data_IF_483866891152
#
_entry.id   IF_483866891152
#
_cell.length_a   1.000
_cell.length_b   1.000
_cell.length_c   1.000
_cell.angle_alpha   90.00
_cell.angle_beta   90.00
_cell.angle_gamma   90.00
#
_symmetry.space_group_name_H-M   'P 1'
#
loop_
_entity.id
_entity.type
_entity.pdbx_description
1 polymer ?
#
# COMPACT_ATOMS: atom_id res chain seq x y z
N UNK A 1 -0.36 -37.21 -1.72
CA UNK A 1 -1.43 -36.46 -1.62
C UNK A 1 -0.91 -35.29 -1.31
N UNK A 2 -0.66 -34.46 -2.26
CA UNK A 2 -0.07 -33.29 -2.37
C UNK A 2 -1.28 -31.80 -1.96
N UNK A 3 -1.64 -31.64 -0.83
CA UNK A 3 -2.58 -30.99 -0.52
C UNK A 3 -2.10 -29.27 -0.94
N UNK A 4 -2.82 -29.29 -2.46
CA UNK A 4 -3.05 -27.84 -2.70
C UNK A 4 -3.64 -26.71 -1.71
N UNK A 5 -3.06 -26.37 -0.57
CA UNK A 5 -3.16 -25.23 0.26
C UNK A 5 -3.70 -24.35 -1.04
N UNK A 6 -4.55 -24.19 -0.82
CA UNK A 6 -4.74 -22.75 -1.46
C UNK A 6 -4.16 -21.55 -0.58
N UNK A 7 -3.80 -20.78 -1.40
CA UNK A 7 -2.74 -19.80 -1.01
C UNK A 7 -3.57 -18.87 -0.97
N UNK A 8 -4.93 -18.35 -0.10
CA UNK A 8 -5.54 -17.31 -0.16
C UNK A 8 -5.07 -16.00 0.29
N UNK A 9 -4.82 -15.55 -0.83
CA UNK A 9 -4.45 -13.92 -1.22
C UNK A 9 -5.16 -13.10 -0.61
N UNK A 10 -4.17 -12.29 0.42
CA UNK A 10 -4.89 -11.45 1.40
C UNK A 10 -5.94 -10.56 0.41
N UNK A 11 -7.03 -10.94 1.18
CA UNK A 11 -8.38 -9.76 0.46
C UNK A 11 -8.24 -8.76 1.17
N UNK A 12 -8.19 -7.36 0.21
CA UNK A 12 -8.50 -6.32 0.34
C UNK A 12 -10.18 -5.93 0.12
N UNK A 13 -10.91 -5.25 0.55
CA UNK A 13 -11.68 -4.68 0.67
C UNK A 13 -11.86 -3.72 -0.39
N UNK A 14 -13.17 -3.68 -1.20
CA UNK A 14 -13.11 -3.10 -2.46
C UNK A 14 -13.32 -1.39 -2.32
N UNK A 15 -13.55 -1.04 -0.98
CA UNK A 15 -13.13 0.87 -0.38
C UNK A 15 -11.96 0.91 0.02
N UNK A 16 -10.99 -0.07 0.43
CA UNK A 16 -9.42 0.29 0.91
C UNK A 16 -9.19 0.90 -0.89
N UNK A 17 -9.73 -0.34 -1.85
CA UNK A 17 -9.12 0.14 -2.83
C UNK A 17 -9.31 0.75 -3.83
N UNK A 18 -10.89 1.37 -3.94
CA UNK A 18 -10.97 3.07 -4.13
C UNK A 18 -10.10 3.77 -3.70
N UNK A 19 -9.79 3.88 -2.38
CA UNK A 19 -8.86 5.00 -1.94
C UNK A 19 -7.81 4.68 -2.21
N UNK A 20 -7.15 3.61 -2.32
CA UNK A 20 -5.76 3.41 -2.73
C UNK A 20 -5.78 4.23 -3.89
N UNK A 21 -6.55 3.86 -4.69
CA UNK A 21 -6.46 4.44 -6.52
C UNK A 21 -6.80 5.76 -6.41
N UNK A 22 -7.57 6.52 -5.47
CA UNK A 22 -7.77 7.79 -5.22
C UNK A 22 -6.31 8.12 -4.92
N UNK A 23 -5.81 7.87 -3.82
CA UNK A 23 -4.49 8.46 -3.68
C UNK A 23 -3.09 8.70 -4.58
N UNK A 24 -3.26 7.31 -5.26
CA UNK A 24 -2.36 6.96 -6.38
C UNK A 24 -2.96 8.23 -7.57
N UNK A 25 -3.91 8.41 -7.85
CA UNK A 25 -4.22 9.83 -8.70
C UNK A 25 -3.72 11.24 -7.90
N UNK A 26 -3.81 10.91 -6.58
CA UNK A 26 -3.77 12.66 -5.58
C UNK A 26 -2.16 13.23 -6.22
N UNK A 27 -1.75 11.94 -6.01
CA UNK A 27 0.35 11.58 -6.00
C UNK A 27 0.69 12.38 -7.28
N UNK A 28 0.34 11.45 -8.64
CA UNK A 28 0.30 11.56 -9.84
C UNK A 28 -0.24 12.96 -10.33
N UNK A 29 -1.31 13.82 -9.86
CA UNK A 29 -1.75 14.98 -10.03
C UNK A 29 -1.10 16.13 -8.96
N UNK A 30 0.08 15.57 -8.66
CA UNK A 30 0.52 16.87 -7.33
C UNK A 30 0.12 17.23 -6.59
N UNK A 31 -1.44 16.77 -6.16
CA UNK A 31 -1.85 16.90 -5.27
C UNK A 31 -1.55 17.82 -3.98
N UNK A 32 -0.46 16.88 -3.19
CA UNK A 32 0.21 16.99 -1.83
C UNK A 32 1.56 17.94 -2.55
N UNK A 33 1.36 19.22 -1.99
CA UNK A 33 2.13 20.17 -2.28
C UNK A 33 3.62 20.33 -1.27
N UNK A 34 3.69 19.80 0.28
CA UNK A 34 4.12 19.27 1.14
C UNK A 34 4.25 18.17 1.12
N UNK A 35 5.41 17.69 1.31
CA UNK A 35 6.18 16.62 1.71
C UNK A 35 5.93 15.42 2.77
N UNK A 36 5.80 16.47 3.64
CA UNK A 36 4.89 15.48 5.11
C UNK A 36 3.67 15.32 5.02
N UNK A 37 2.45 15.91 4.20
CA UNK A 37 1.26 15.89 3.80
C UNK A 37 1.12 14.71 2.84
N UNK A 38 2.18 14.26 1.99
CA UNK A 38 2.44 12.91 1.34
C UNK A 38 2.70 11.89 2.05
N UNK A 39 3.81 11.84 3.16
CA UNK A 39 4.31 10.71 4.44
C UNK A 39 2.82 10.41 5.18
N UNK A 40 2.30 12.04 5.40
CA UNK A 40 0.74 11.73 6.11
C UNK A 40 -0.22 10.67 5.88
N UNK A 41 -0.66 10.79 4.35
CA UNK A 41 -1.69 10.39 3.38
C UNK A 41 -1.12 8.56 2.92
N UNK A 42 0.41 8.61 2.98
CA UNK A 42 0.85 7.55 2.53
C UNK A 42 0.56 6.31 4.30
N UNK A 43 0.88 6.98 5.26
CA UNK A 43 0.88 6.05 6.68
C UNK A 43 -0.11 6.16 6.63
N UNK A 44 -1.66 6.90 6.44
CA UNK A 44 -3.05 6.31 6.68
C UNK A 44 -3.37 5.61 6.54
N UNK A 45 -3.29 5.01 4.74
CA UNK A 45 -3.42 4.48 3.72
C UNK A 45 -3.02 2.75 3.93
N UNK A 46 -1.52 2.76 4.38
CA UNK A 46 -1.26 1.55 5.22
C UNK A 46 -1.66 1.49 6.23
N UNK A 47 -2.11 1.70 7.38
CA UNK A 47 -3.04 1.84 8.50
C UNK A 47 -3.88 0.98 7.59
N UNK A 48 -4.64 1.45 6.96
CA UNK A 48 -6.24 1.08 6.23
C UNK A 48 -6.18 0.00 6.09
N UNK A 49 -5.23 -0.38 4.73
CA UNK A 49 -4.60 -1.27 4.04
C UNK A 49 -4.76 -2.65 5.07
N UNK A 50 -3.71 -2.28 6.60
CA UNK A 50 -3.31 -3.49 7.35
C UNK A 50 -4.27 -3.99 8.26
N UNK A 51 -5.60 -2.54 8.69
CA UNK A 51 -6.55 -2.90 9.42
C UNK A 51 -8.09 -3.47 8.90
N UNK A 52 -7.78 -3.21 7.94
CA UNK A 52 -9.15 -3.85 7.08
C UNK A 52 -9.43 -4.83 5.84
N UNK A 53 -7.67 -5.18 5.98
CA UNK A 53 -7.63 -6.46 4.73
C UNK A 53 -7.67 -7.58 5.65
N UNK A 54 -7.77 -9.19 5.10
CA UNK A 54 -7.35 -10.40 6.23
C UNK A 54 -6.40 -10.95 5.19
N UNK A 55 -6.12 -11.12 6.13
CA UNK A 55 -4.40 -12.20 6.05
C UNK A 55 -4.56 -13.43 7.08
N UNK A 56 -3.75 -14.32 6.64
CA UNK A 56 -3.67 -15.64 7.60
C UNK A 56 -2.60 -15.47 7.53
N UNK A 57 -1.63 -14.59 7.38
CA UNK A 57 0.45 -15.10 8.32
C UNK A 57 0.72 -13.83 7.98
N UNK A 58 2.03 -13.53 8.57
CA UNK A 58 2.74 -12.58 8.36
C UNK A 58 2.96 -12.38 6.80
N UNK A 59 3.94 -13.41 6.54
CA UNK A 59 4.26 -13.37 4.95
C UNK A 59 3.00 -12.48 3.51
N UNK A 60 1.67 -13.10 4.05
CA UNK A 60 0.91 -12.43 3.13
C UNK A 60 0.56 -11.05 3.62
N UNK A 61 0.40 -10.55 4.33
CA UNK A 61 0.45 -9.12 5.14
C UNK A 61 1.91 -8.52 4.30
N UNK A 62 2.93 -8.84 4.45
CA UNK A 62 3.84 -8.45 4.06
C UNK A 62 4.01 -8.71 2.44
N UNK A 63 3.38 -9.22 2.00
CA UNK A 63 3.48 -9.62 0.57
C UNK A 63 2.54 -8.54 -0.90
N UNK A 64 1.30 -8.12 0.73
CA UNK A 64 0.29 -7.08 0.26
C UNK A 64 1.10 -6.11 0.44
N UNK A 65 1.33 -5.78 1.67
CA UNK A 65 1.92 -4.43 1.88
C UNK A 65 2.60 -4.07 0.97
N UNK A 66 3.82 -4.72 0.32
CA UNK A 66 4.47 -4.40 -0.82
C UNK A 66 4.41 -4.48 -2.29
N UNK A 67 2.89 -5.40 -2.44
CA UNK A 67 2.39 -5.12 -4.17
C UNK A 67 1.87 -3.76 -3.90
N UNK A 68 0.85 -3.15 -3.04
CA UNK A 68 0.29 -2.07 -2.84
C UNK A 68 1.80 -1.10 -2.71
N UNK A 69 2.39 -0.98 -2.02
CA UNK A 69 3.80 0.17 -2.11
C UNK A 69 4.53 -0.02 -3.26
N UNK A 70 4.63 -0.92 -4.39
CA UNK A 70 4.98 -0.80 -5.75
C UNK A 70 3.79 -0.07 -6.08
N UNK A 71 2.79 -0.02 -6.64
CA UNK A 71 1.60 1.14 -6.72
C UNK A 71 1.88 2.28 -6.68
N UNK A 72 2.05 2.37 -5.09
CA UNK A 72 2.07 3.88 -4.65
C UNK A 72 3.29 4.42 -5.08
N UNK A 73 4.27 3.96 -5.24
CA UNK A 73 5.95 4.21 -5.82
C UNK A 73 5.63 4.61 -7.19
N UNK A 74 5.05 3.71 -8.01
CA UNK A 74 4.48 3.58 -9.50
C UNK A 74 3.62 5.33 -9.64
N UNK A 75 4.39 6.20 -9.75
CA UNK A 75 3.33 7.58 -9.99
C UNK A 75 4.35 8.74 -9.84
N UNK A 76 5.56 8.19 -8.30
CA UNK A 76 6.38 9.23 -7.82
C UNK A 76 7.54 9.14 -8.46
N UNK A 77 8.31 10.82 -8.31
CA UNK A 77 9.33 10.61 -8.50
C UNK A 77 10.35 9.87 -7.78
N UNK A 78 11.76 8.92 -8.24
CA UNK A 78 12.15 8.02 -7.50
C UNK A 78 12.70 8.41 -6.14
N UNK A 79 13.13 9.87 -5.94
CA UNK A 79 13.68 10.54 -4.36
C UNK A 79 12.52 10.86 -3.41
N UNK A 80 10.91 10.70 -3.81
CA UNK A 80 10.20 10.95 -3.10
C UNK A 80 10.47 10.20 -1.78
N UNK A 81 9.64 10.82 -0.84
CA UNK A 81 9.52 10.59 1.07
C UNK A 81 8.65 8.94 0.69
N UNK A 82 7.73 8.95 0.14
CA UNK A 82 6.78 8.11 0.09
C UNK A 82 7.78 6.21 -0.05
N UNK A 83 8.74 6.88 -1.11
CA UNK A 83 9.64 5.39 -1.34
C UNK A 83 10.59 5.28 0.31
N UNK A 84 10.91 6.49 1.01
CA UNK A 84 11.96 6.04 1.82
C UNK A 84 11.03 5.55 2.78
N UNK A 85 9.35 5.79 2.69
CA UNK A 85 8.73 5.42 4.21
C UNK A 85 8.06 4.08 3.95
N UNK A 86 8.14 3.67 2.37
CA UNK A 86 7.18 2.23 2.05
C UNK A 86 8.86 0.97 2.12
N UNK A 87 10.24 1.42 1.96
CA UNK A 87 11.72 0.95 2.00
C UNK A 87 11.96 0.44 3.09
N UNK A 88 11.95 1.63 4.28
CA UNK A 88 13.03 1.34 5.35
C UNK A 88 12.41 1.74 6.66
N UNK A 89 10.46 1.78 6.19
CA UNK A 89 9.43 2.27 7.91
C UNK A 89 8.50 0.94 8.04
N UNK A 90 9.07 -0.57 6.64
CA UNK A 90 8.05 -1.51 6.96
C UNK A 90 9.25 -2.91 6.88
#
# INVERSE_FOLDING_TARGET
IISKEKIQMARIPVDVEIEIDRFCNNVKQSTYTRSVDLALATILILKKLIGESKWSNASELITMIRSQAHRLNEGQPVDSITFNITRYGI
#
